data_IF_374836184203
#
_entry.id   IF_374836184203
#
_cell.length_a   1.000
_cell.length_b   1.000
_cell.length_c   1.000
_cell.angle_alpha   90.00
_cell.angle_beta   90.00
_cell.angle_gamma   90.00
#
_symmetry.space_group_name_H-M   'P 1'
#
loop_
_entity.id
_entity.type
_entity.pdbx_description
1 polymer ?
#
# COMPACT_ATOMS: atom_id res chain seq x y z
N UNK A 1 -2.66 -15.58 -6.06
CA UNK A 1 -3.21 -13.83 -5.75
C UNK A 1 -4.97 -13.93 -6.26
N UNK A 2 -5.72 -13.69 -5.54
CA UNK A 2 -6.97 -13.55 -5.55
C UNK A 2 -7.07 -12.00 -5.36
N UNK A 3 -7.70 -11.35 -6.05
CA UNK A 3 -8.54 -9.51 -5.85
C UNK A 3 -9.90 -9.54 -5.68
N UNK A 4 -10.14 -9.58 -4.25
CA UNK A 4 -11.52 -9.03 -4.02
C UNK A 4 -11.85 -7.49 -3.81
N UNK A 5 -12.59 -6.78 -4.48
CA UNK A 5 -12.22 -4.71 -4.29
C UNK A 5 -13.58 -5.10 -3.46
N UNK A 6 -13.68 -4.62 -2.40
CA UNK A 6 -14.49 -4.02 -1.49
C UNK A 6 -15.17 -5.66 -0.72
N UNK A 7 -14.84 -5.74 -0.84
CA UNK A 7 -15.53 -7.37 -0.23
C UNK A 7 -15.35 -6.93 1.09
N UNK A 8 -16.22 -7.45 1.51
CA UNK A 8 -17.38 -7.05 3.30
C UNK A 8 -18.15 -8.27 3.90
N UNK A 9 -17.14 -9.16 3.88
CA UNK A 9 -17.24 -10.61 4.40
C UNK A 9 -16.79 -11.35 4.16
N UNK A 10 -17.59 -12.94 4.25
CA UNK A 10 -16.52 -13.89 3.74
C UNK A 10 -16.97 -14.87 2.68
N UNK A 11 -18.02 -14.73 2.51
CA UNK A 11 -18.46 -15.54 0.98
C UNK A 11 -18.26 -14.68 -0.26
N UNK A 12 -18.80 -15.46 -1.55
CA UNK A 12 -19.06 -14.67 -2.77
C UNK A 12 -20.10 -13.90 -2.84
N UNK A 13 -21.04 -13.66 -2.08
CA UNK A 13 -22.33 -13.08 -2.12
C UNK A 13 -21.66 -11.65 -0.60
N UNK A 14 -20.80 -11.86 -0.36
CA UNK A 14 -20.25 -10.35 0.39
C UNK A 14 -19.19 -9.74 -0.46
N UNK A 15 -19.08 -10.14 -1.76
CA UNK A 15 -17.88 -9.35 -2.83
C UNK A 15 -18.61 -8.84 -4.43
N UNK A 16 -19.04 -7.35 -3.96
CA UNK A 16 -20.07 -6.76 -4.99
C UNK A 16 -19.45 -6.60 -6.07
N UNK A 17 -18.11 -6.91 -5.72
CA UNK A 17 -17.52 -6.34 -7.38
C UNK A 17 -16.95 -7.98 -7.67
N UNK A 18 -17.60 -8.84 -7.25
CA UNK A 18 -16.57 -10.36 -7.91
C UNK A 18 -15.61 -10.20 -7.15
N UNK A 19 -14.72 -11.03 -8.01
CA UNK A 19 -13.48 -11.56 -7.36
C UNK A 19 -12.17 -11.93 -8.92
N UNK A 20 -11.13 -11.87 -8.75
CA UNK A 20 -10.56 -11.58 -9.72
C UNK A 20 -9.01 -11.90 -9.90
N UNK A 21 -8.39 -13.26 -10.48
CA UNK A 21 -7.52 -13.65 -10.67
C UNK A 21 -6.43 -12.94 -10.92
N UNK A 22 -4.98 -12.93 -10.49
CA UNK A 22 -3.95 -11.72 -11.50
C UNK A 22 -3.14 -13.10 -12.68
N UNK A 23 -2.43 -12.11 -13.46
CA UNK A 23 -1.97 -12.68 -14.35
C UNK A 23 0.02 -12.90 -14.23
N UNK A 24 0.06 -11.91 -13.83
CA UNK A 24 1.52 -11.60 -13.33
C UNK A 24 2.03 -10.94 -11.66
N UNK A 25 3.22 -11.14 -11.33
CA UNK A 25 3.61 -10.51 -10.48
C UNK A 25 4.90 -9.93 -10.25
N UNK A 26 5.29 -8.92 -9.65
CA UNK A 26 6.63 -8.58 -9.64
C UNK A 26 6.97 -7.77 -7.90
N UNK A 27 8.43 -8.46 -8.30
CA UNK A 27 9.03 -7.69 -6.73
C UNK A 27 10.39 -7.15 -7.08
N UNK A 28 10.53 -5.93 -5.87
CA UNK A 28 11.27 -5.11 -6.64
C UNK A 28 12.39 -5.75 -5.94
N UNK A 29 13.43 -6.64 -6.92
CA UNK A 29 14.87 -7.30 -6.82
C UNK A 29 15.70 -7.27 -5.76
N UNK A 30 15.76 -5.86 -4.84
CA UNK A 30 16.36 -5.75 -3.95
C UNK A 30 15.68 -6.38 -2.58
N UNK A 31 14.63 -6.69 -2.15
CA UNK A 31 14.03 -7.49 -1.75
C UNK A 31 14.22 -8.84 -1.60
N UNK A 32 14.87 -9.91 -2.68
CA UNK A 32 15.84 -10.82 -2.64
C UNK A 32 17.09 -10.73 -2.33
N UNK A 33 17.93 -9.67 -2.84
CA UNK A 33 19.12 -9.57 -3.20
C UNK A 33 19.54 -8.77 -1.90
N UNK A 34 19.05 -8.70 -0.84
CA UNK A 34 19.48 -7.72 0.54
C UNK A 34 19.02 -8.52 1.14
N UNK A 35 18.32 -9.51 1.48
CA UNK A 35 17.89 -10.01 2.36
C UNK A 35 19.38 -10.91 3.12
N UNK A 36 18.99 -10.60 4.45
CA UNK A 36 20.39 -11.15 5.62
C UNK A 36 19.69 -12.22 6.40
N UNK A 37 18.90 -12.72 6.06
CA UNK A 37 18.41 -13.69 6.95
C UNK A 37 17.49 -13.35 8.28
N UNK A 38 16.95 -12.33 8.07
CA UNK A 38 15.19 -11.86 9.06
C UNK A 38 15.18 -10.64 8.13
N UNK A 39 13.63 -10.18 8.39
CA UNK A 39 12.54 -9.47 7.28
C UNK A 39 12.92 -7.97 7.48
N UNK A 40 13.20 -7.60 8.56
CA UNK A 40 14.19 -6.32 9.02
C UNK A 40 15.50 -5.66 8.11
N UNK A 41 16.08 -6.57 7.12
CA UNK A 41 17.23 -6.17 6.14
C UNK A 41 16.19 -5.81 5.41
N UNK A 42 14.68 -6.68 4.53
CA UNK A 42 14.57 -6.06 3.49
C UNK A 42 13.02 -4.85 3.34
N UNK A 43 12.70 -4.46 4.73
CA UNK A 43 11.53 -3.48 4.67
C UNK A 43 11.61 -2.24 3.42
N UNK A 44 12.66 -1.90 3.39
CA UNK A 44 12.42 -0.81 2.15
C UNK A 44 12.49 -1.16 0.56
N UNK A 45 12.65 -2.64 0.30
CA UNK A 45 12.13 -2.81 -0.74
C UNK A 45 10.94 -3.84 -1.16
N UNK A 46 10.28 -3.94 0.05
CA UNK A 46 8.81 -4.43 0.31
C UNK A 46 7.82 -3.85 -0.48
N UNK A 47 7.92 -3.83 -2.11
CA UNK A 47 6.91 -3.34 -2.64
C UNK A 47 6.85 -4.37 -3.40
N UNK A 48 5.66 -4.67 -4.09
CA UNK A 48 5.24 -5.45 -5.39
C UNK A 48 3.93 -5.22 -6.02
N UNK A 49 4.02 -5.37 -7.18
CA UNK A 49 2.78 -5.03 -7.77
C UNK A 49 2.14 -6.60 -8.68
N UNK A 50 1.22 -6.56 -8.57
CA UNK A 50 -0.10 -7.63 -9.03
C UNK A 50 -0.53 -7.31 -10.79
N UNK A 51 -0.30 -7.64 -11.63
CA UNK A 51 -0.70 -7.91 -12.72
C UNK A 51 -2.64 -8.71 -12.70
N UNK A 52 -3.57 -8.35 -13.14
CA UNK A 52 -4.60 -8.54 -12.86
C UNK A 52 -5.30 -9.36 -14.54
N UNK A 53 -5.88 -10.21 -14.59
CA UNK A 53 -6.04 -11.01 -15.88
C UNK A 53 -6.99 -10.13 -16.85
N UNK A 54 -7.48 -9.37 -16.18
CA UNK A 54 -8.61 -8.16 -16.45
C UNK A 54 -8.27 -6.76 -16.17
N UNK A 55 -8.87 -5.75 -16.90
CA UNK A 55 -9.19 -4.55 -16.54
C UNK A 55 -9.63 -4.27 -15.87
N UNK A 56 -9.86 -4.32 -14.29
CA UNK A 56 -11.04 -4.18 -13.64
C UNK A 56 -11.32 -2.43 -13.26
N UNK A 57 -9.89 -2.19 -13.13
CA UNK A 57 -9.80 -0.49 -13.16
C UNK A 57 -10.83 0.20 -13.82
N UNK A 58 -10.90 -0.02 -14.99
CA UNK A 58 -11.82 0.60 -16.11
C UNK A 58 -13.45 0.49 -15.59
N UNK A 59 -13.66 -0.18 -15.15
CA UNK A 59 -15.16 -0.17 -14.51
C UNK A 59 -15.19 0.46 -13.34
N UNK A 60 -14.18 0.12 -12.05
CA UNK A 60 -13.77 0.15 -10.83
C UNK A 60 -13.24 1.59 -10.37
N UNK A 61 -12.38 2.16 -11.33
CA UNK A 61 -11.52 3.37 -10.83
C UNK A 61 -10.30 2.48 -10.25
N UNK A 62 -9.34 3.61 -10.01
CA UNK A 62 -8.11 3.34 -9.31
C UNK A 62 -7.47 4.70 -8.79
N UNK A 63 -6.82 4.81 -7.71
CA UNK A 63 -6.53 5.80 -6.91
C UNK A 63 -4.83 5.74 -7.82
N UNK A 64 -4.96 7.47 -8.05
CA UNK A 64 -3.28 7.73 -8.18
C UNK A 64 -2.62 7.84 -7.60
N UNK A 65 -1.01 7.28 -7.93
CA UNK A 65 -0.02 7.60 -6.92
C UNK A 65 1.04 8.40 -7.86
N UNK A 66 2.03 8.94 -6.82
CA UNK A 66 3.18 9.84 -6.75
C UNK A 66 4.69 9.78 -5.82
N UNK A 67 5.22 10.39 -6.10
CA UNK A 67 6.81 10.82 -5.59
C UNK A 67 6.68 12.49 -5.41
N UNK A 68 6.70 12.23 -4.23
CA UNK A 68 6.87 14.01 -3.93
C UNK A 68 8.14 14.12 -3.19
N UNK A 69 9.21 15.02 -3.76
CA UNK A 69 10.97 15.14 -2.90
C UNK A 69 10.43 15.38 -1.51
N UNK A 70 10.01 16.58 -1.39
CA UNK A 70 9.43 16.70 -0.11
C UNK A 70 7.61 16.44 0.01
N UNK A 71 7.45 15.55 0.85
CA UNK A 71 6.52 15.23 1.30
C UNK A 71 5.96 16.13 2.30
N UNK A 72 6.41 16.86 3.57
CA UNK A 72 6.27 17.56 4.56
C UNK A 72 5.71 16.46 5.53
N UNK A 73 4.92 17.13 6.38
CA UNK A 73 4.03 16.61 7.32
C UNK A 73 2.64 16.21 6.72
N UNK A 74 2.02 15.47 6.94
CA UNK A 74 0.74 15.04 6.09
C UNK A 74 -0.10 14.49 6.63
N UNK A 75 -1.80 14.16 7.14
CA UNK A 75 -2.26 13.25 7.55
C UNK A 75 -2.17 12.36 6.80
N UNK A 76 -1.90 11.18 7.13
CA UNK A 76 -2.05 9.70 6.55
C UNK A 76 -3.23 9.50 6.36
N UNK A 77 -3.57 8.52 5.53
CA UNK A 77 -4.95 7.49 5.53
C UNK A 77 -4.63 6.26 5.08
N UNK A 78 -4.73 5.17 5.71
CA UNK A 78 -4.49 3.74 5.50
C UNK A 78 -6.23 3.17 5.12
N UNK A 79 -5.85 2.59 4.55
CA UNK A 79 -7.42 1.58 3.90
C UNK A 79 -6.69 0.08 3.52
N UNK A 80 -7.93 -0.52 4.25
CA UNK A 80 -7.06 -2.16 4.67
C UNK A 80 -8.17 -3.03 4.97
N UNK A 81 -7.60 -3.94 5.23
CA UNK A 81 -8.31 -5.36 5.65
C UNK A 81 -7.62 -5.89 6.66
N UNK A 82 -7.69 -4.84 8.19
CA UNK A 82 -6.98 -5.88 9.26
C UNK A 82 -7.49 -6.67 9.99
N UNK A 83 -6.68 -7.76 10.60
CA UNK A 83 -7.58 -9.12 11.30
C UNK A 83 -8.08 -9.20 12.45
N UNK A 84 -8.08 -7.91 13.12
CA UNK A 84 -8.87 -7.98 14.19
C UNK A 84 -9.99 -7.15 13.99
N UNK A 85 -10.81 -6.94 13.07
CA UNK A 85 -11.98 -6.40 12.79
C UNK A 85 -12.51 -7.58 12.42
N UNK A 86 -14.18 -7.63 12.03
CA UNK A 86 -14.59 -8.91 11.16
C UNK A 86 -14.08 -9.34 9.78
N UNK A 87 -13.97 -10.58 9.24
CA UNK A 87 -13.06 -11.35 8.62
C UNK A 87 -13.65 -10.59 7.29
N UNK A 88 -13.04 -9.90 6.18
CA UNK A 88 -13.00 -9.16 4.87
C UNK A 88 -13.88 -8.14 5.17
N UNK A 89 -14.09 -7.21 5.84
CA UNK A 89 -14.76 -6.09 6.35
C UNK A 89 -13.27 -5.16 6.05
N UNK A 90 -13.39 -4.03 5.38
CA UNK A 90 -12.78 -2.82 5.35
C UNK A 90 -12.79 -1.41 5.99
N UNK A 91 -11.57 -1.26 6.41
CA UNK A 91 -11.32 -0.45 7.89
C UNK A 91 -10.59 0.66 7.42
N UNK A 92 -10.70 1.98 7.98
CA UNK A 92 -9.75 3.14 7.71
C UNK A 92 -9.07 3.40 8.95
N UNK A 93 -7.74 3.66 9.15
CA UNK A 93 -7.04 4.43 10.12
C UNK A 93 -6.54 5.86 9.53
N UNK A 94 -6.37 7.15 10.27
CA UNK A 94 -6.24 8.19 9.99
C UNK A 94 -5.04 8.27 11.29
N UNK A 95 -3.95 9.49 10.94
CA UNK A 95 -2.89 9.73 11.50
C UNK A 95 -2.00 11.07 11.10
N UNK A 96 -1.01 11.26 11.79
CA UNK A 96 -0.75 12.58 11.10
C UNK A 96 1.05 11.34 10.55
N UNK A 97 1.70 11.89 9.51
CA UNK A 97 2.83 11.86 9.48
C UNK A 97 4.06 13.22 9.50
N UNK A 98 4.99 12.93 10.14
CA UNK A 98 6.10 14.01 10.46
C UNK A 98 7.20 14.09 9.28
N UNK A 99 7.14 14.97 9.11
CA UNK A 99 8.47 15.08 8.26
C UNK A 99 9.63 14.34 8.48
N UNK A 100 10.02 14.29 10.29
CA UNK A 100 11.24 13.89 10.89
C UNK A 100 10.93 12.24 10.53
N UNK A 101 9.85 11.67 10.50
CA UNK A 101 9.95 10.12 10.33
C UNK A 101 9.65 9.87 8.83
N UNK A 102 10.10 10.80 8.12
CA UNK A 102 10.05 9.91 6.41
C UNK A 102 11.58 10.57 6.07
N UNK A 103 11.77 9.24 5.58
CA UNK A 103 13.34 8.85 4.95
C UNK A 103 13.39 8.63 3.63
N UNK A 104 14.29 8.32 2.59
CA UNK A 104 14.13 8.00 1.30
C UNK A 104 13.72 6.93 0.78
N UNK A 105 13.53 5.82 1.47
CA UNK A 105 13.30 4.33 1.11
C UNK A 105 11.49 4.38 1.49
N UNK A 106 11.20 4.79 3.39
CA UNK A 106 9.95 4.79 3.86
C UNK A 106 9.79 5.94 4.61
N UNK A 107 8.54 5.98 5.33
CA UNK A 107 8.27 6.52 6.64
C UNK A 107 7.54 5.67 7.45
N UNK A 108 7.66 6.62 8.54
CA UNK A 108 6.84 5.78 9.81
C UNK A 108 5.52 6.46 10.56
N UNK A 109 4.63 5.67 10.99
CA UNK A 109 3.83 6.58 11.68
C UNK A 109 3.06 5.63 12.88
N UNK A 110 1.66 6.58 13.58
CA UNK A 110 1.38 5.65 14.53
C UNK A 110 -0.04 5.20 14.37
N UNK A 111 -0.29 5.80 13.33
CA UNK A 111 -1.93 5.11 12.39
C UNK A 111 -2.17 3.50 13.01
N UNK A 112 -2.95 3.35 13.24
CA UNK A 112 -3.34 1.90 13.50
C UNK A 112 -3.41 1.35 12.57
N UNK A 113 -3.25 0.02 12.84
CA UNK A 113 -2.46 -1.13 11.72
C UNK A 113 -2.74 -2.62 12.76
N UNK A 114 -2.76 -3.86 11.95
CA UNK A 114 -2.98 -5.04 12.32
C UNK A 114 -2.75 -6.07 11.35
N UNK A 115 -2.30 -7.13 11.39
CA UNK A 115 -2.04 -8.20 10.30
C UNK A 115 -3.09 -8.60 9.57
N UNK A 116 -3.13 -8.42 8.31
CA UNK A 116 -3.66 -7.99 7.63
C UNK A 116 -4.19 -6.52 6.92
N UNK A 117 -3.04 -5.93 7.40
CA UNK A 117 -3.15 -4.46 6.71
C UNK A 117 -2.16 -4.64 6.32
N UNK A 118 -0.96 -5.33 5.82
CA UNK A 118 0.01 -5.73 4.75
C UNK A 118 -0.33 -5.15 3.39
N UNK A 119 0.26 -4.07 2.76
CA UNK A 119 -0.17 -4.46 1.13
C UNK A 119 -0.87 -2.66 1.40
N UNK A 120 -1.70 -2.52 2.67
CA UNK A 120 -2.63 -0.99 2.53
C UNK A 120 -2.68 -0.14 2.10
N UNK A 121 -3.00 0.58 1.11
CA UNK A 121 -2.42 2.04 0.54
C UNK A 121 -2.33 3.22 1.72
N UNK A 122 -1.22 3.55 1.37
CA UNK A 122 -0.79 4.71 2.47
C UNK A 122 -1.40 6.55 1.87
N UNK A 123 -2.44 6.76 1.65
CA UNK A 123 -2.46 8.03 0.83
C UNK A 123 -2.74 9.40 1.69
N UNK A 124 -2.42 10.04 0.90
CA UNK A 124 -2.57 12.15 1.65
C UNK A 124 -3.51 12.16 0.40
N UNK A 125 -4.24 13.53 0.89
CA UNK A 125 -4.94 14.27 0.42
C UNK A 125 -4.11 15.62 -0.49
N UNK A 126 -3.81 15.84 -1.76
CA UNK A 126 -3.13 16.95 -2.17
C UNK A 126 -3.85 17.69 -2.41
N UNK A 127 -3.57 19.11 -1.50
CA UNK A 127 -4.43 20.40 -1.70
C UNK A 127 -4.02 21.08 -3.01
N UNK A 128 -2.95 20.87 -3.98
CA UNK A 128 -2.61 21.02 -5.07
C UNK A 128 -3.24 21.23 -6.08
N UNK A 129 -3.45 19.32 -6.58
CA UNK A 129 -4.24 19.00 -7.10
C UNK A 129 -5.54 18.66 -7.28
N UNK A 130 -5.82 18.40 -6.19
CA UNK A 130 -7.08 18.06 -5.57
C UNK A 130 -7.49 16.70 -5.50
N UNK A 131 -6.62 16.19 -5.40
CA UNK A 131 -6.89 14.36 -5.29
C UNK A 131 -6.51 13.56 -4.29
N UNK A 132 -6.65 12.31 -4.39
CA UNK A 132 -6.04 11.38 -2.79
C UNK A 132 -4.95 10.87 -3.86
N UNK A 133 -3.46 10.85 -3.25
CA UNK A 133 -2.49 10.23 -3.80
C UNK A 133 -1.84 9.21 -2.97
N UNK A 134 -1.70 7.87 -3.50
CA UNK A 134 -0.75 6.75 -2.95
C UNK A 134 0.15 7.55 -2.77
N UNK A 135 1.10 7.58 -1.45
CA UNK A 135 2.31 8.00 -0.97
C UNK A 135 3.09 6.90 -0.28
N UNK A 136 2.61 5.61 -0.20
CA UNK A 136 3.54 4.89 0.39
C UNK A 136 2.64 3.47 0.65
N UNK A 137 2.78 2.39 1.03
CA UNK A 137 2.17 1.25 1.17
C UNK A 137 2.73 0.63 2.74
N UNK A 138 1.75 0.17 3.24
CA UNK A 138 1.95 -0.13 4.24
C UNK A 138 2.16 -1.83 4.93
N UNK A 139 3.40 -2.09 5.59
CA UNK A 139 4.48 -3.46 5.12
C UNK A 139 5.09 -3.65 7.01
N UNK A 140 5.16 -3.23 7.57
CA UNK A 140 5.39 -4.21 8.59
C UNK A 140 4.96 -3.07 9.93
N UNK A 141 4.47 -3.55 11.39
CA UNK A 141 4.56 -3.49 12.75
C UNK A 141 5.45 -3.26 13.41
N UNK A 142 5.44 -2.37 14.55
CA UNK A 142 6.23 -3.29 15.70
C UNK A 142 5.79 -1.74 16.94
N UNK A 143 6.54 -2.50 18.05
CA UNK A 143 5.71 -1.76 18.98
C UNK A 143 5.50 -0.13 19.25
N UNK A 144 6.84 0.50 18.41
CA UNK A 144 7.23 1.63 18.57
C UNK A 144 6.40 2.76 17.30
N UNK A 145 6.13 2.13 16.27
CA UNK A 145 5.77 2.69 15.37
C UNK A 145 5.10 1.64 14.02
N UNK A 146 4.20 1.95 13.09
CA UNK A 146 4.30 1.28 11.70
C UNK A 146 5.21 2.18 10.94
N UNK A 147 5.02 1.12 10.10
CA UNK A 147 6.09 1.22 8.77
C UNK A 147 5.50 1.50 7.34
N UNK A 148 5.58 2.34 6.26
CA UNK A 148 5.35 2.13 5.20
C UNK A 148 6.13 2.30 3.96
N UNK A 149 6.75 1.47 3.18
CA UNK A 149 7.85 2.01 1.89
C UNK A 149 6.59 3.12 0.94
N UNK A 150 8.09 4.28 0.99
CA UNK A 150 7.28 4.76 0.43
C UNK A 150 7.51 4.69 -1.23
N UNK A 151 6.71 5.59 -1.82
CA UNK A 151 6.86 6.05 -3.46
C UNK A 151 7.87 6.82 -3.41
N UNK A 152 9.31 6.71 -3.40
CA UNK A 152 10.05 7.68 -3.96
C UNK A 152 10.02 7.50 -5.58
N UNK A 153 11.26 8.47 -6.18
CA UNK A 153 11.21 8.30 -7.42
C UNK A 153 11.66 7.07 -7.79
N UNK A 154 12.35 6.39 -7.63
CA UNK A 154 13.41 5.21 -8.02
C UNK A 154 11.60 4.11 -8.01
N UNK A 155 11.08 4.27 -6.72
CA UNK A 155 9.67 3.05 -6.85
C UNK A 155 9.08 3.45 -8.08
N UNK A 156 8.47 4.58 -7.94
CA UNK A 156 7.47 4.92 -9.10
C UNK A 156 8.14 4.91 -10.26
N UNK A 157 9.11 4.79 -10.92
CA UNK A 157 10.16 4.64 -11.91
C UNK A 157 9.85 3.52 -12.46
N UNK A 158 10.12 2.40 -11.06
CA UNK A 158 10.15 1.24 -11.84
C UNK A 158 8.45 0.89 -11.59
N UNK A 159 7.70 0.87 -11.28
CA UNK A 159 6.02 0.70 -11.42
C UNK A 159 5.57 0.84 -12.66
N UNK A 160 6.39 2.36 -13.21
CA UNK A 160 5.96 2.70 -14.46
C UNK A 160 6.54 2.21 -15.58
N UNK A 161 7.53 1.53 -15.00
CA UNK A 161 8.54 0.43 -16.03
C UNK A 161 8.00 -1.02 -16.08
N UNK A 162 6.93 -1.42 -15.29
CA UNK A 162 6.39 -2.64 -15.87
C UNK A 162 4.69 -2.31 -16.23
N UNK A 163 4.27 -1.00 -16.35
CA UNK A 163 3.02 -1.01 -17.72
C UNK A 163 4.02 -1.12 -18.79
N UNK A 164 3.01 -1.94 -19.60
CA UNK A 164 3.20 -2.25 -21.22
C UNK A 164 2.22 -1.89 -22.34
#
# INVERSE_FOLDING_TARGET
>A
ILFVPALNGKTADDAPFGAFTYESAYIVQGFIDNYQGFYGSVVPWDLGIVTLKQDVGTNLGWLGYANYVDLGDFTANIIGYPGDKPMGTMWKATCEVRAENIATEYFQYDCDTYPGSSGSSVYAYDNGSKQRVITGVNVAESPDANTAVRLNAINVQWINSLYK
#
